data_IF_920243401500
#
_entry.id   IF_920243401500
#
_cell.length_a   1.000
_cell.length_b   1.000
_cell.length_c   1.000
_cell.angle_alpha   90.00
_cell.angle_beta   90.00
_cell.angle_gamma   90.00
#
_symmetry.space_group_name_H-M   'P 1'
#
loop_
_entity.id
_entity.type
_entity.pdbx_description
1 polymer ?
#
# COMPACT_ATOMS: atom_id res chain seq x y z
N UNK A 1 -8.15 3.38 -13.33
CA UNK A 1 -7.81 4.42 -11.83
C UNK A 1 -8.60 3.06 -10.93
N UNK A 2 -7.70 2.50 -9.75
CA UNK A 2 -8.58 1.91 -8.38
C UNK A 2 -9.43 2.84 -7.64
N UNK A 3 -10.02 3.58 -7.09
CA UNK A 3 -10.80 4.30 -6.72
C UNK A 3 -9.95 4.66 -4.94
N UNK A 4 -9.86 6.13 -4.76
CA UNK A 4 -8.91 6.61 -3.82
C UNK A 4 -7.84 5.89 -3.60
N UNK A 5 -7.08 5.24 -4.09
CA UNK A 5 -6.10 4.81 -4.24
C UNK A 5 -4.24 5.41 -4.75
N UNK A 6 -4.62 7.01 -4.90
CA UNK A 6 -3.86 7.47 -5.39
C UNK A 6 -2.74 8.09 -4.48
N UNK A 7 -3.48 8.38 -3.14
CA UNK A 7 -2.66 8.54 -2.25
C UNK A 7 -1.42 7.33 -1.86
N UNK A 8 -1.68 6.42 -2.22
CA UNK A 8 -1.57 4.90 -1.71
C UNK A 8 -0.16 4.99 -3.01
N UNK A 9 -0.50 4.79 -3.86
CA UNK A 9 0.54 4.76 -5.42
C UNK A 9 1.35 6.17 -4.84
N UNK A 10 1.11 7.26 -4.43
CA UNK A 10 2.22 8.41 -4.54
C UNK A 10 3.00 7.82 -3.44
N UNK A 11 2.45 7.03 -2.41
CA UNK A 11 3.53 6.80 -0.87
C UNK A 11 4.34 5.77 -1.38
N UNK A 12 3.87 5.25 -1.82
CA UNK A 12 4.84 3.98 -2.81
C UNK A 12 5.96 4.37 -3.77
N UNK A 13 5.47 5.33 -4.33
CA UNK A 13 6.43 6.07 -5.78
C UNK A 13 7.54 6.79 -4.71
N UNK A 14 7.06 7.53 -3.69
CA UNK A 14 8.17 8.57 -2.76
C UNK A 14 8.92 7.66 -1.96
N UNK A 15 8.30 6.46 -1.31
CA UNK A 15 9.23 5.63 -0.14
C UNK A 15 9.76 4.53 -1.21
N UNK A 16 9.89 3.89 -2.42
CA UNK A 16 10.71 3.21 -3.12
C UNK A 16 12.07 4.15 -3.82
N UNK A 17 11.55 5.25 -4.03
CA UNK A 17 12.73 6.30 -4.50
C UNK A 17 13.96 6.52 -3.37
N UNK A 18 13.02 6.63 -1.62
CA UNK A 18 13.87 6.92 -0.97
C UNK A 18 14.22 6.09 0.05
N UNK A 19 13.83 4.73 -0.66
CA UNK A 19 14.51 3.51 -0.18
C UNK A 19 15.65 2.96 -1.08
N UNK A 20 15.74 3.30 -2.37
CA UNK A 20 16.55 3.22 -3.34
C UNK A 20 17.90 4.11 -2.76
N UNK A 21 17.46 5.57 -2.71
CA UNK A 21 18.68 5.81 -1.84
C UNK A 21 19.41 5.33 0.00
N UNK A 22 18.40 4.61 0.06
CA UNK A 22 18.95 4.48 1.57
C UNK A 22 19.93 3.00 1.23
N UNK A 23 19.46 1.98 0.56
CA UNK A 23 19.90 1.08 0.11
C UNK A 23 21.42 1.46 -0.74
N UNK A 24 21.37 2.42 -1.35
CA UNK A 24 22.77 3.08 -1.84
C UNK A 24 24.03 3.60 -0.96
N UNK A 25 22.75 3.70 -0.16
CA UNK A 25 23.92 4.55 1.37
C UNK A 25 23.71 3.57 2.41
N UNK A 26 23.77 2.19 2.34
CA UNK A 26 23.80 1.39 3.24
C UNK A 26 23.28 1.43 4.32
N UNK A 27 21.50 2.00 4.31
CA UNK A 27 21.14 2.65 5.58
C UNK A 27 19.73 1.36 5.07
N UNK A 28 18.87 1.28 5.89
CA UNK A 28 17.66 0.30 5.87
C UNK A 28 16.58 1.15 5.28
N UNK A 29 15.49 0.86 4.48
CA UNK A 29 15.01 1.65 3.82
C UNK A 29 13.74 1.60 4.76
N UNK A 30 12.79 2.95 4.97
CA UNK A 30 11.34 2.91 5.89
C UNK A 30 10.43 2.30 4.69
N UNK A 31 9.17 1.94 5.28
CA UNK A 31 8.17 1.79 4.65
C UNK A 31 6.95 1.93 5.34
N UNK A 32 6.90 2.38 6.22
CA UNK A 32 6.36 3.06 7.63
C UNK A 32 4.70 3.94 6.41
N UNK A 33 5.58 4.73 5.44
CA UNK A 33 4.56 5.58 5.01
C UNK A 33 3.54 5.11 4.17
N UNK A 34 4.17 4.03 3.79
CA UNK A 34 3.53 2.74 2.68
C UNK A 34 2.46 1.88 3.74
N UNK A 35 2.49 1.48 4.43
CA UNK A 35 1.72 1.00 5.48
C UNK A 35 1.02 1.68 5.99
N UNK A 36 1.02 2.90 6.50
CA UNK A 36 -0.26 3.89 6.71
C UNK A 36 -0.97 4.37 5.77
N UNK A 37 -0.45 4.84 4.77
CA UNK A 37 -1.69 4.80 3.35
C UNK A 37 -2.46 3.81 2.89
N UNK A 38 -1.87 2.28 3.04
CA UNK A 38 -2.51 1.07 3.01
C UNK A 38 -3.54 0.56 3.71
N UNK A 39 -3.33 1.02 5.02
CA UNK A 39 -4.50 0.89 6.10
C UNK A 39 -5.67 1.83 6.05
N UNK A 40 -5.16 3.32 5.80
CA UNK A 40 -6.43 4.79 5.34
C UNK A 40 -7.29 4.03 4.57
N UNK A 41 -6.34 3.54 2.96
CA UNK A 41 -7.01 3.54 1.97
C UNK A 41 -8.04 2.26 2.46
N UNK A 42 -7.54 1.57 2.93
CA UNK A 42 -8.18 0.39 3.10
C UNK A 42 -9.36 0.69 4.14
N UNK A 43 -9.35 0.99 5.02
CA UNK A 43 -10.50 1.73 5.86
C UNK A 43 -11.36 2.85 4.84
N UNK A 44 -10.80 3.26 4.03
CA UNK A 44 -11.73 4.11 3.62
C UNK A 44 -12.67 3.15 2.15
N UNK A 45 -11.96 2.26 1.70
CA UNK A 45 -12.50 1.17 0.60
C UNK A 45 -13.85 0.37 1.86
N UNK A 46 -13.42 0.34 2.71
CA UNK A 46 -14.59 -0.77 3.25
C UNK A 46 -15.34 0.58 3.62
N UNK A 47 -15.12 1.37 3.96
CA UNK A 47 -16.92 2.70 4.32
C UNK A 47 -17.10 3.06 3.16
N UNK A 48 -16.79 2.94 1.57
CA UNK A 48 -17.50 3.47 0.66
C UNK A 48 -18.25 1.52 -0.15
N UNK A 49 -17.64 0.20 0.27
CA UNK A 49 -18.24 -0.82 -0.02
C UNK A 49 -19.88 -0.81 0.74
N UNK A 50 -19.90 -0.64 2.47
CA UNK A 50 -20.73 0.12 3.14
C UNK A 50 -21.71 1.00 2.49
N UNK A 51 -21.30 2.05 2.35
CA UNK A 51 -22.48 2.77 1.53
C UNK A 51 -22.98 2.38 0.19
N UNK A 52 -22.18 2.16 -0.42
CA UNK A 52 -22.71 0.90 -1.56
C UNK A 52 -23.27 -0.18 -1.54
N UNK A 53 -23.40 -1.18 -0.10
CA UNK A 53 -24.49 -2.14 -0.20
C UNK A 53 -25.51 -1.67 0.52
N UNK A 54 -25.49 -0.33 1.53
CA UNK A 54 -26.65 0.16 1.60
C UNK A 54 -27.59 0.79 0.46
N UNK A 55 -27.06 1.25 -0.44
CA UNK A 55 -27.51 1.56 -1.82
C UNK A 55 -28.02 0.63 -3.07
N UNK A 56 -27.66 -0.96 -2.26
CA UNK A 56 -27.95 -1.55 -3.13
C UNK A 56 -26.85 -2.05 -4.77
N UNK A 57 -26.13 -1.30 -4.86
CA UNK A 57 -24.48 -1.37 -5.80
C UNK A 57 -23.86 -2.42 -5.49
N UNK A 58 -23.21 -3.39 -6.51
CA UNK A 58 -22.73 -4.24 -6.68
C UNK A 58 -21.23 -4.17 -6.50
N UNK A 59 -20.53 -5.02 -5.61
CA UNK A 59 -18.97 -4.67 -4.74
C UNK A 59 -18.25 -4.39 -5.48
N UNK A 60 -17.04 -3.41 -5.53
CA UNK A 60 -15.99 -3.22 -6.23
C UNK A 60 -14.91 -4.31 -6.66
N UNK A 61 -15.03 -4.99 -7.54
CA UNK A 61 -13.99 -6.68 -7.57
C UNK A 61 -12.70 -6.14 -7.58
N UNK A 62 -12.41 -4.81 -8.07
CA UNK A 62 -10.98 -4.35 -8.18
C UNK A 62 -9.92 -4.15 -7.06
N UNK A 63 -11.09 -3.51 -5.66
CA UNK A 63 -10.32 -3.17 -4.56
C UNK A 63 -9.40 -4.22 -3.79
N UNK A 64 -10.31 -5.23 -3.52
CA UNK A 64 -9.64 -6.24 -2.95
C UNK A 64 -8.51 -7.35 -3.41
N UNK A 65 -8.58 -6.88 -4.65
CA UNK A 65 -7.27 -7.68 -5.86
C UNK A 65 -6.22 -6.43 -5.41
N UNK A 66 -6.15 -5.26 -5.44
CA UNK A 66 -5.15 -4.19 -5.55
C UNK A 66 -4.63 -4.60 -4.14
N UNK A 67 -5.26 -4.27 -2.98
CA UNK A 67 -5.24 -4.73 -1.57
C UNK A 67 -4.19 -5.82 -1.16
N UNK A 68 -4.69 -7.36 -1.78
CA UNK A 68 -4.05 -8.11 -1.41
C UNK A 68 -2.54 -8.21 -1.98
N UNK A 69 -2.36 -7.33 -3.32
CA UNK A 69 -1.11 -7.29 -4.41
C UNK A 69 -0.05 -6.20 -3.35
N UNK A 70 -0.44 -5.00 -3.23
CA UNK A 70 0.23 -4.61 -2.27
C UNK A 70 0.66 -4.88 -0.70
N UNK A 71 -0.14 -5.17 -0.03
CA UNK A 71 -0.23 -5.91 1.38
C UNK A 71 1.18 -6.81 1.22
N UNK A 72 1.31 -8.08 -0.40
CA UNK A 72 1.95 -9.26 -0.69
C UNK A 72 3.50 -8.30 -0.93
N UNK A 73 3.47 -6.92 -1.65
CA UNK A 73 4.41 -6.38 -1.83
C UNK A 73 5.24 -5.47 -0.86
N UNK A 74 4.79 -4.98 0.17
CA UNK A 74 5.27 -4.68 1.40
C UNK A 74 6.07 -5.42 2.03
N UNK A 75 4.94 -6.93 2.43
CA UNK A 75 5.71 -7.93 2.97
C UNK A 75 7.21 -8.54 2.23
N UNK A 76 7.05 -7.93 0.28
CA UNK A 76 8.52 -8.22 0.23
C UNK A 76 9.48 -7.79 0.59
N UNK A 77 9.07 -6.00 0.26
CA UNK A 77 10.30 -5.30 0.68
C UNK A 77 10.47 -5.11 1.80
N UNK A 78 9.81 -5.24 3.33
CA UNK A 78 10.55 -5.80 4.69
C UNK A 78 11.14 -6.71 4.69
N UNK A 79 11.04 -7.91 4.10
CA UNK A 79 11.48 -9.22 4.15
C UNK A 79 12.95 -8.26 3.09
N UNK A 80 13.24 -8.07 2.31
CA UNK A 80 14.59 -7.27 2.05
C UNK A 80 15.18 -6.88 2.65
N UNK A 81 13.99 -5.42 3.40
CA UNK A 81 15.16 -4.88 4.19
C UNK A 81 15.49 -5.30 5.50
N UNK A 82 14.66 -6.22 5.71
CA UNK A 82 15.32 -7.60 6.86
C UNK A 82 16.74 -8.36 6.22
N UNK A 83 17.21 -8.94 5.12
CA UNK A 83 18.01 -9.13 4.63
C UNK A 83 18.89 -8.12 4.62
N UNK A 84 19.16 -6.56 4.61
CA UNK A 84 20.08 -5.69 4.42
C UNK A 84 21.13 -5.45 5.51
N UNK A 85 20.54 -6.34 6.50
CA UNK A 85 20.91 -5.88 8.11
C UNK A 85 21.39 -7.56 8.59
N UNK A 86 21.28 -8.71 8.13
CA UNK A 86 21.93 -10.22 8.00
C UNK A 86 23.59 -9.45 7.49
#
# INVERSE_FOLDING_TARGET
>A
PVPGAAALADALRRATDRGAKAVRERRVPDWTPVREALERWDAESRAREEEAAEGGAPPSAGAGLVRNNVALLLDALEDFSRGLTS
#
